data_IF_842749129093
#
_entry.id   IF_842749129093
#
_cell.length_a   1.000
_cell.length_b   1.000
_cell.length_c   1.000
_cell.angle_alpha   90.00
_cell.angle_beta   90.00
_cell.angle_gamma   90.00
#
_symmetry.space_group_name_H-M   'P 1'
#
loop_
_entity.id
_entity.type
_entity.pdbx_description
1 polymer ?
#
# COMPACT_ATOMS: atom_id res chain seq x y z
N UNK A 1 23.65 7.55 -9.07
CA UNK A 1 23.64 6.49 -8.29
C UNK A 1 22.26 6.23 -7.82
N UNK A 2 21.66 6.65 -6.70
CA UNK A 2 20.52 6.29 -6.39
C UNK A 2 19.05 6.20 -7.05
N UNK A 3 19.16 7.26 -8.38
CA UNK A 3 17.91 7.13 -8.59
C UNK A 3 17.98 5.76 -9.99
N UNK A 4 18.99 5.65 -10.32
CA UNK A 4 19.45 4.21 -11.09
C UNK A 4 19.21 3.11 -10.48
N UNK A 5 19.65 2.93 -8.92
CA UNK A 5 19.23 1.79 -8.10
C UNK A 5 17.79 1.90 -7.68
N UNK A 6 17.33 2.93 -7.57
CA UNK A 6 15.69 3.01 -7.73
C UNK A 6 14.95 2.03 -9.17
N UNK A 7 15.15 3.19 -10.19
CA UNK A 7 15.07 2.62 -11.16
C UNK A 7 14.61 1.03 -11.65
N UNK A 8 15.84 0.23 -11.16
CA UNK A 8 15.99 -1.35 -11.30
C UNK A 8 15.20 -1.79 -10.28
N UNK A 9 15.23 -1.31 -9.26
CA UNK A 9 14.29 -2.57 -8.24
C UNK A 9 12.84 -2.29 -8.73
N UNK A 10 12.48 -1.44 -9.48
CA UNK A 10 10.86 -1.22 -10.47
C UNK A 10 10.66 -2.18 -11.21
N UNK A 11 11.83 -2.59 -12.38
CA UNK A 11 11.98 -3.39 -13.03
C UNK A 11 10.89 -4.68 -13.15
N UNK A 12 10.33 -5.38 -13.48
CA UNK A 12 9.97 -6.59 -14.02
C UNK A 12 10.28 -7.55 -13.74
N UNK A 13 11.94 -7.86 -13.64
CA UNK A 13 12.88 -8.38 -13.24
C UNK A 13 12.57 -9.05 -11.73
N UNK A 14 11.91 -7.77 -11.03
CA UNK A 14 12.08 -7.74 -9.57
C UNK A 14 10.46 -7.67 -9.23
N UNK A 15 9.31 -8.10 -9.70
CA UNK A 15 8.52 -8.52 -10.07
C UNK A 15 7.70 -9.63 -10.75
N UNK A 16 8.72 -10.88 -10.82
CA UNK A 16 8.09 -11.63 -11.81
C UNK A 16 6.57 -12.37 -11.28
N UNK A 17 6.37 -13.15 -12.43
CA UNK A 17 5.50 -13.89 -12.36
C UNK A 17 5.95 -14.87 -11.32
N UNK A 18 4.44 -15.67 -10.50
CA UNK A 18 4.98 -17.17 -9.54
C UNK A 18 4.12 -17.65 -10.29
N UNK A 19 4.20 -18.19 -11.90
CA UNK A 19 3.66 -19.55 -12.54
C UNK A 19 3.89 -19.04 -14.15
N UNK A 20 5.19 -19.11 -14.51
CA UNK A 20 5.49 -19.88 -15.93
C UNK A 20 4.50 -20.10 -17.01
N UNK A 21 3.58 -19.25 -17.20
CA UNK A 21 2.55 -19.75 -18.50
C UNK A 21 1.89 -18.38 -19.35
N UNK A 22 1.97 -18.17 -20.02
CA UNK A 22 2.31 -17.07 -20.97
C UNK A 22 0.82 -16.05 -20.71
N UNK A 23 0.20 -15.47 -19.85
CA UNK A 23 -0.49 -14.56 -19.30
C UNK A 23 0.22 -13.23 -18.65
N UNK A 24 -0.53 -12.20 -18.08
CA UNK A 24 -0.50 -11.07 -17.72
C UNK A 24 0.40 -11.75 -16.10
N UNK A 25 1.08 -10.47 -15.47
CA UNK A 25 1.67 -11.16 -13.95
C UNK A 25 0.94 -11.51 -12.84
N UNK A 26 1.39 -12.25 -12.10
CA UNK A 26 0.29 -12.35 -10.81
C UNK A 26 1.32 -11.46 -10.10
N UNK A 27 0.30 -10.10 -9.48
CA UNK A 27 0.77 -9.26 -8.56
C UNK A 27 1.46 -10.08 -7.47
N UNK A 28 2.04 -9.74 -6.62
CA UNK A 28 2.20 -10.08 -4.82
C UNK A 28 2.70 -9.28 -3.86
N UNK A 29 2.38 -8.91 -3.04
CA UNK A 29 3.32 -8.34 -1.81
C UNK A 29 4.95 -8.84 -1.59
N UNK A 30 5.28 -8.44 -1.29
CA UNK A 30 6.67 -9.17 -1.04
C UNK A 30 7.51 -8.38 0.13
N UNK A 31 8.74 -9.15 0.64
CA UNK A 31 9.46 -8.31 1.53
C UNK A 31 10.32 -7.59 1.19
N UNK A 32 10.88 -6.54 2.01
CA UNK A 32 12.25 -5.69 1.32
C UNK A 32 13.09 -6.78 1.40
N UNK A 33 13.41 -7.80 2.14
CA UNK A 33 14.61 -8.79 2.14
C UNK A 33 14.35 -9.82 1.16
N UNK A 34 12.79 -9.96 0.74
CA UNK A 34 13.18 -10.91 -0.24
C UNK A 34 13.52 -9.82 -1.82
N UNK A 35 12.82 -8.52 -1.80
CA UNK A 35 13.52 -7.81 -3.00
C UNK A 35 14.93 -7.81 -3.31
N UNK A 36 15.96 -7.97 -2.04
CA UNK A 36 16.95 -7.75 -1.51
C UNK A 36 17.92 -9.01 -2.24
N UNK A 37 17.25 -10.25 -1.67
CA UNK A 37 17.59 -11.58 -2.24
C UNK A 37 17.36 -11.79 -3.82
N UNK A 38 16.48 -11.06 -4.61
CA UNK A 38 16.25 -10.80 -5.71
C UNK A 38 17.53 -10.00 -6.71
N UNK A 39 17.75 -8.89 -5.60
CA UNK A 39 18.69 -8.03 -6.24
C UNK A 39 20.52 -8.39 -5.95
N UNK A 40 20.32 -9.29 -4.91
CA UNK A 40 21.77 -9.81 -4.67
C UNK A 40 22.18 -10.94 -6.03
N UNK A 41 21.33 -11.15 -6.72
CA UNK A 41 21.50 -11.78 -8.14
C UNK A 41 21.56 -11.20 -9.61
N UNK A 42 21.29 -9.86 -9.22
CA UNK A 42 21.51 -8.65 -10.24
C UNK A 42 22.96 -8.32 -10.13
N UNK A 43 23.96 -9.11 -11.16
CA UNK A 43 25.49 -8.46 -11.29
C UNK A 43 25.56 -6.78 -11.57
N UNK A 44 25.10 -5.87 -11.96
CA UNK A 44 24.81 -5.23 -11.89
C UNK A 44 24.29 -3.99 -11.28
N UNK A 45 23.40 -4.48 -10.52
CA UNK A 45 22.71 -3.50 -9.36
C UNK A 45 24.10 -3.82 -8.27
N UNK A 46 24.63 -5.16 -8.01
CA UNK A 46 25.35 -4.82 -6.98
C UNK A 46 26.72 -4.21 -7.09
N UNK A 47 27.54 -4.05 -8.37
CA UNK A 47 28.22 -3.01 -8.93
C UNK A 47 27.72 -1.96 -8.64
N UNK A 48 26.63 -1.01 -9.06
CA UNK A 48 26.25 0.40 -8.45
C UNK A 48 26.04 0.28 -7.03
N UNK A 49 25.65 -0.48 -6.71
CA UNK A 49 25.24 -0.60 -5.36
C UNK A 49 26.93 -0.51 -4.39
N UNK A 50 27.74 -1.04 -4.60
CA UNK A 50 28.81 -1.30 -4.19
C UNK A 50 29.25 0.01 -4.34
N UNK A 51 29.16 1.24 -5.76
CA UNK A 51 29.43 2.34 -5.84
C UNK A 51 28.95 3.59 -4.96
N UNK A 52 27.54 3.07 -4.67
CA UNK A 52 26.34 4.00 -3.89
C UNK A 52 26.89 3.88 -2.44
N UNK A 53 27.23 2.56 -1.82
CA UNK A 53 27.75 2.53 -0.62
C UNK A 53 29.31 2.94 -0.44
N UNK A 54 29.97 2.79 -1.68
CA UNK A 54 31.25 3.59 -1.50
C UNK A 54 32.28 2.75 -1.02
N UNK A 55 32.01 1.24 -0.78
CA UNK A 55 32.36 -0.17 -0.58
C UNK A 55 31.67 -1.20 -0.88
N UNK A 56 33.05 -2.25 -1.43
CA UNK A 56 32.15 -3.37 -1.47
C UNK A 56 31.89 -4.36 -0.39
N UNK A 57 31.79 -4.10 0.65
CA UNK A 57 31.75 -4.85 1.95
C UNK A 57 30.19 -4.16 1.89
N UNK A 58 29.23 -3.55 2.03
CA UNK A 58 27.92 -3.48 1.69
C UNK A 58 26.89 -4.15 2.27
N UNK A 59 26.13 -4.22 3.28
CA UNK A 59 24.74 -5.17 3.51
C UNK A 59 23.57 -4.84 2.51
N UNK A 60 23.64 -5.42 2.07
CA UNK A 60 22.19 -5.05 1.02
C UNK A 60 20.83 -4.84 1.60
N UNK A 61 20.76 -5.97 2.34
CA UNK A 61 19.53 -5.89 3.17
C UNK A 61 19.51 -4.22 4.05
N UNK A 62 19.83 -3.78 4.38
CA UNK A 62 19.78 -2.79 5.16
C UNK A 62 19.78 -1.07 3.60
N UNK A 63 20.32 -1.62 2.61
CA UNK A 63 20.96 -0.83 1.84
C UNK A 63 19.89 -0.63 0.85
N UNK A 64 18.68 -1.72 0.64
CA UNK A 64 17.48 -2.14 -0.66
C UNK A 64 16.26 -1.56 0.79
N UNK A 65 16.51 -2.02 2.07
CA UNK A 65 15.22 -1.61 2.89
C UNK A 65 15.36 0.05 3.04
N UNK A 66 16.48 0.62 3.55
CA UNK A 66 16.55 1.72 3.44
C UNK A 66 16.35 2.68 1.81
N UNK A 67 16.55 2.10 0.85
CA UNK A 67 15.82 2.82 -0.41
C UNK A 67 14.93 2.60 -0.59
N UNK A 68 13.89 1.78 -0.43
CA UNK A 68 12.99 1.43 -0.51
C UNK A 68 12.06 2.26 0.31
N UNK A 69 11.78 1.90 1.92
CA UNK A 69 11.22 2.66 2.83
C UNK A 69 11.04 4.38 2.84
N UNK A 70 11.87 4.96 2.11
CA UNK A 70 12.72 6.49 1.75
C UNK A 70 11.50 6.85 0.64
N UNK A 71 11.11 5.54 -0.74
CA UNK A 71 10.33 5.73 -1.68
C UNK A 71 8.98 5.39 -1.43
N UNK A 72 8.37 4.87 -0.43
CA UNK A 72 6.98 4.09 -0.10
C UNK A 72 6.07 5.07 0.86
N UNK A 73 4.85 4.52 0.17
CA UNK A 73 3.64 5.61 0.90
C UNK A 73 3.02 4.55 1.70
N UNK A 74 2.88 4.81 3.41
CA UNK A 74 1.84 3.26 3.74
C UNK A 74 0.40 3.11 3.44
N UNK A 75 -0.03 2.41 2.98
CA UNK A 75 -1.32 1.71 2.43
C UNK A 75 -2.28 2.63 2.92
N UNK A 76 -2.39 2.63 4.13
CA UNK A 76 -3.94 2.96 5.22
C UNK A 76 -2.96 4.89 5.40
N UNK A 77 -4.20 5.08 5.68
CA UNK A 77 -4.39 6.50 5.70
C UNK A 77 -3.95 7.32 7.09
N UNK A 78 -4.58 6.18 7.76
CA UNK A 78 -3.96 6.76 9.56
C UNK A 78 -2.21 6.00 10.06
N UNK A 79 -1.94 5.69 8.52
CA UNK A 79 -0.35 5.39 8.85
C UNK A 79 0.49 6.48 8.05
N UNK A 80 -0.58 7.59 7.32
CA UNK A 80 0.06 8.92 6.64
C UNK A 80 -0.36 10.40 7.42
N UNK A 81 -0.88 10.28 7.70
CA UNK A 81 -1.85 12.07 7.64
C UNK A 81 -1.26 11.51 9.53
N UNK A 82 -1.55 12.95 10.01
CA UNK A 82 -2.03 13.40 11.43
C UNK A 82 -3.29 13.37 11.93
N UNK A 83 -3.97 14.05 12.48
CA UNK A 83 -5.20 14.30 12.56
C UNK A 83 -5.81 15.36 12.02
N UNK A 84 -4.85 16.60 12.05
CA UNK A 84 -5.30 17.50 10.50
C UNK A 84 -5.23 16.80 9.78
N UNK A 85 -4.68 15.86 9.24
CA UNK A 85 -4.41 15.55 7.71
C UNK A 85 -6.02 14.48 7.56
N UNK A 86 -5.99 13.64 8.76
CA UNK A 86 -7.59 12.97 8.52
C UNK A 86 -8.61 13.89 8.40
N UNK A 87 -8.58 14.78 9.09
CA UNK A 87 -10.09 15.74 8.29
C UNK A 87 -10.16 16.55 7.50
N UNK A 88 -8.90 16.46 6.48
CA UNK A 88 -8.72 16.64 5.05
C UNK A 88 -9.14 15.58 4.44
N UNK A 89 -8.87 14.55 4.50
CA UNK A 89 -8.71 13.54 4.11
C UNK A 89 -10.56 12.49 4.06
N UNK A 90 -10.96 13.47 4.56
CA UNK A 90 -12.82 13.00 4.78
C UNK A 90 -13.44 13.73 4.18
N UNK A 91 -13.20 14.83 3.97
CA UNK A 91 -13.63 15.98 3.13
C UNK A 91 -13.52 15.54 1.61
N UNK A 92 -12.28 15.37 1.28
CA UNK A 92 -11.59 15.06 0.26
C UNK A 92 -12.52 13.31 -0.47
N UNK A 93 -12.26 12.67 0.20
CA UNK A 93 -13.21 11.65 0.18
C UNK A 93 -14.63 11.90 -0.02
N UNK A 94 -15.46 12.70 0.70
CA UNK A 94 -16.76 13.57 0.08
C UNK A 94 -16.78 14.52 -1.03
N UNK A 95 -15.49 14.59 -1.16
CA UNK A 95 -15.77 15.15 -2.92
C UNK A 95 -15.77 14.47 -4.18
N UNK A 96 -14.48 13.27 -3.58
CA UNK A 96 -14.69 12.30 -4.54
C UNK A 96 -16.00 11.10 -5.09
N UNK A 97 -17.11 11.45 -4.12
CA UNK A 97 -18.03 10.76 -3.82
C UNK A 97 -19.38 10.98 -4.80
N UNK A 98 -19.06 12.59 -4.54
CA UNK A 98 -19.85 13.81 -5.54
C UNK A 98 -19.50 13.57 -6.71
N UNK A 99 -18.30 13.77 -7.01
CA UNK A 99 -17.85 13.57 -8.63
C UNK A 99 -18.03 12.43 -9.22
N UNK A 100 -18.39 11.32 -8.46
CA UNK A 100 -18.18 9.64 -8.95
C UNK A 100 -19.85 9.46 -9.33
N UNK A 101 -20.63 10.17 -8.61
CA UNK A 101 -22.13 10.60 -8.88
C UNK A 101 -22.23 11.85 -10.02
N UNK A 102 -21.55 12.46 -10.09
CA UNK A 102 -21.57 13.54 -11.00
C UNK A 102 -21.17 12.83 -12.59
N UNK A 103 -20.13 11.78 -12.51
CA UNK A 103 -19.84 11.14 -13.32
C UNK A 103 -20.40 9.92 -14.22
N UNK A 104 -21.05 9.32 -13.28
CA UNK A 104 -22.74 8.59 -13.35
C UNK A 104 -23.82 8.88 -13.63
N UNK A 105 -23.24 10.65 -14.04
CA UNK A 105 -24.96 11.09 -14.84
C UNK A 105 -25.73 11.69 -14.05
N UNK A 106 -25.64 11.77 -12.50
CA UNK A 106 -26.58 12.07 -11.35
C UNK A 106 -26.23 13.43 -11.88
N UNK A 107 -27.56 14.61 -11.88
CA UNK A 107 -27.12 15.98 -12.13
C UNK A 107 -27.53 16.34 -10.44
N UNK A 108 -26.42 16.49 -9.94
CA UNK A 108 -26.37 17.12 -8.44
C UNK A 108 -26.64 18.93 -8.31
N UNK A 109 -27.01 19.41 -9.48
CA UNK A 109 -26.69 21.11 -9.76
C UNK A 109 -27.94 21.61 -8.78
N UNK A 110 -28.86 20.83 -8.26
CA UNK A 110 -30.01 20.88 -8.21
C UNK A 110 -29.79 20.68 -6.63
N UNK A 111 -29.41 19.89 -5.86
CA UNK A 111 -29.50 19.15 -4.82
C UNK A 111 -28.23 19.52 -3.57
N UNK A 112 -27.11 19.81 -4.82
CA UNK A 112 -25.41 20.41 -3.87
C UNK A 112 -24.87 21.59 -4.94
N UNK A 113 -25.48 21.49 -5.80
CA UNK A 113 -24.81 23.30 -6.51
C UNK A 113 -23.55 22.69 -7.09
N UNK A 114 -22.82 23.33 -6.78
CA UNK A 114 -21.02 23.54 -7.45
C UNK A 114 -20.32 22.75 -6.02
N UNK A 115 -20.37 21.25 -6.61
CA UNK A 115 -19.51 20.88 -5.87
C UNK A 115 -17.69 21.63 -5.10
N UNK A 116 -17.75 21.16 -3.61
CA UNK A 116 -16.96 21.62 -3.02
C UNK A 116 -15.34 21.24 -3.43
N UNK A 117 -14.92 22.42 -3.51
CA UNK A 117 -13.38 22.01 -3.92
C UNK A 117 -12.48 21.72 -2.29
N UNK A 118 -12.19 20.61 -2.09
CA UNK A 118 -11.40 20.11 -1.05
C UNK A 118 -10.06 21.09 -0.54
N UNK A 119 -10.06 20.73 0.85
CA UNK A 119 -8.89 21.61 1.38
C UNK A 119 -6.79 21.34 0.84
N UNK A 120 -6.32 21.91 0.05
CA UNK A 120 -5.00 21.70 0.31
C UNK A 120 -4.42 20.96 1.52
N UNK A 121 -3.76 20.02 1.57
CA UNK A 121 -2.66 19.97 2.72
C UNK A 121 -1.90 20.20 2.42
N UNK A 122 -0.86 20.52 3.49
CA UNK A 122 0.48 20.76 4.11
C UNK A 122 1.46 19.59 4.61
N UNK A 123 2.62 20.00 4.81
CA UNK A 123 3.45 19.00 5.92
C UNK A 123 3.08 18.80 6.86
N UNK A 124 2.33 19.63 8.20
CA UNK A 124 1.99 19.35 8.84
C UNK A 124 0.99 18.05 9.17
N UNK A 125 -0.02 18.11 7.67
CA UNK A 125 -1.16 17.26 7.84
C UNK A 125 -0.30 15.82 7.53
N UNK A 126 1.15 15.43 7.70
CA UNK A 126 1.86 14.05 7.57
C UNK A 126 2.38 13.82 8.57
N UNK A 127 2.39 12.39 8.53
CA UNK A 127 3.00 12.35 9.70
C UNK A 127 4.81 11.84 9.49
N UNK A 128 5.14 12.11 8.17
CA UNK A 128 6.65 11.87 8.07
C UNK A 128 6.65 13.06 6.60
N UNK A 129 7.40 13.70 6.72
CA UNK A 129 8.29 14.25 5.40
C UNK A 129 8.57 14.06 4.41
N UNK A 130 8.54 12.41 4.24
CA UNK A 130 8.94 11.51 2.86
C UNK A 130 7.80 11.23 2.73
N UNK A 131 5.97 11.00 3.58
CA UNK A 131 5.11 11.20 2.82
C UNK A 131 4.61 12.11 2.32
N UNK A 132 4.86 13.57 2.92
CA UNK A 132 4.54 14.96 2.13
C UNK A 132 5.49 14.97 0.62
N UNK A 133 6.67 14.86 0.97
CA UNK A 133 7.17 14.61 -0.50
C UNK A 133 7.29 14.00 -1.61
N UNK A 134 6.16 12.75 -1.37
CA UNK A 134 5.64 12.03 -2.25
C UNK A 134 4.15 11.95 -2.57
N UNK A 135 3.60 13.07 -1.95
CA UNK A 135 2.13 13.55 -1.80
C UNK A 135 2.16 14.81 -2.30
N UNK A 136 2.27 15.52 -1.68
CA UNK A 136 1.95 17.16 -1.71
C UNK A 136 0.66 17.82 -1.52
N UNK A 137 0.39 18.66 -1.81
CA UNK A 137 -1.07 19.32 -1.35
C UNK A 137 -2.04 18.74 -2.08
N UNK A 138 -1.81 18.59 -3.30
CA UNK A 138 -2.66 17.26 -3.57
C UNK A 138 -3.15 16.03 -3.35
N UNK A 139 -2.24 15.35 -2.49
CA UNK A 139 -2.04 14.22 -2.27
C UNK A 139 -1.65 12.93 -3.62
N UNK A 140 -1.41 13.70 -4.38
CA UNK A 140 -1.48 12.87 -6.07
C UNK A 140 -0.28 12.01 -5.71
N UNK A 141 -0.79 10.58 -5.65
CA UNK A 141 0.63 9.45 -5.70
C UNK A 141 2.34 9.88 -6.45
N UNK A 142 3.16 9.87 -5.57
CA UNK A 142 4.84 9.67 -6.49
C UNK A 142 5.24 8.93 -6.49
N UNK A 143 5.08 7.81 -4.59
CA UNK A 143 5.91 7.26 -4.33
C UNK A 143 5.94 5.64 -5.36
N UNK A 144 6.97 5.01 -5.48
CA UNK A 144 7.78 3.81 -6.03
C UNK A 144 7.09 2.50 -5.93
N UNK A 145 6.93 2.61 -4.57
CA UNK A 145 6.30 1.27 -3.67
C UNK A 145 5.40 1.69 -2.55
N UNK A 146 3.96 1.00 -2.66
CA UNK A 146 3.33 1.31 -1.08
C UNK A 146 3.84 0.32 -0.12
N UNK A 147 4.08 0.85 0.92
CA UNK A 147 3.92 0.15 2.40
C UNK A 147 3.31 -0.68 3.01
N UNK A 148 3.18 -2.02 3.96
CA UNK A 148 2.55 -2.46 4.31
C UNK A 148 2.87 -2.39 6.40
N UNK A 149 3.21 -1.78 6.48
CA UNK A 149 4.05 -1.84 8.28
C UNK A 149 2.89 -2.44 9.04
N UNK A 150 3.14 -3.55 9.78
CA UNK A 150 2.72 -4.40 10.58
C UNK A 150 2.04 -5.44 10.16
N UNK A 151 2.18 -5.71 8.83
CA UNK A 151 1.94 -7.00 7.85
C UNK A 151 3.29 -7.58 7.78
N UNK A 152 4.65 -7.54 8.54
CA UNK A 152 5.74 -8.40 7.94
C UNK A 152 5.73 -10.05 9.02
N UNK A 153 6.31 -11.08 8.07
CA UNK A 153 6.18 -12.13 8.92
C UNK A 153 6.67 -12.51 9.79
N UNK A 154 6.04 -12.84 11.08
CA UNK A 154 6.43 -13.94 11.96
C UNK A 154 7.93 -13.40 12.55
N UNK A 155 8.70 -13.98 12.34
CA UNK A 155 10.44 -13.62 12.71
C UNK A 155 11.12 -12.98 11.88
N UNK A 156 10.30 -12.55 10.87
CA UNK A 156 11.14 -11.76 9.42
C UNK A 156 10.37 -10.41 9.95
N UNK A 157 11.15 -9.81 10.33
CA UNK A 157 10.86 -7.88 10.81
C UNK A 157 10.89 -7.04 9.30
N UNK A 158 11.16 -7.59 8.11
CA UNK A 158 11.67 -6.97 7.10
C UNK A 158 10.05 -5.98 6.37
N UNK A 159 10.02 -4.99 5.94
CA UNK A 159 8.92 -4.23 5.15
C UNK A 159 8.08 -5.26 3.95
N UNK A 160 6.71 -5.04 4.35
CA UNK A 160 6.23 -5.96 2.94
C UNK A 160 6.20 -4.65 2.46
N UNK A 161 6.07 -4.72 1.08
CA UNK A 161 5.83 -3.85 -0.12
C UNK A 161 5.13 -4.27 -0.90
N UNK A 162 4.39 -3.81 -1.84
CA UNK A 162 3.39 -3.85 -3.10
C UNK A 162 4.53 -2.59 -4.21
N UNK A 163 4.94 -3.02 -5.67
CA UNK A 163 5.03 -2.07 -6.79
C UNK A 163 4.05 -0.80 -6.96
N UNK A 164 4.18 0.57 -6.84
CA UNK A 164 3.23 1.22 -6.76
C UNK A 164 2.75 1.48 -8.02
N UNK A 165 3.39 0.90 -9.49
CA UNK A 165 3.00 1.17 -10.51
C UNK A 165 1.81 0.26 -11.33
N UNK A 166 1.09 -0.91 -10.29
CA UNK A 166 0.28 -1.71 -10.36
C UNK A 166 -1.33 -0.72 -10.45
N UNK A 167 -2.03 -1.35 -11.41
CA UNK A 167 -3.89 -0.81 -10.88
C UNK A 167 -4.33 -1.00 -10.21
N UNK A 168 -5.65 -0.55 -9.41
CA UNK A 168 -6.02 -0.87 -7.88
C UNK A 168 -6.48 -2.37 -8.56
N UNK A 169 -6.85 -3.02 -9.62
CA UNK A 169 -7.03 -4.58 -9.12
C UNK A 169 -6.11 -5.58 -9.15
N UNK A 170 -4.80 -5.18 -9.86
CA UNK A 170 -3.26 -5.75 -9.16
C UNK A 170 -3.20 -5.67 -7.84
N UNK A 171 -3.39 -4.45 -7.51
CA UNK A 171 -2.99 -4.01 -6.01
C UNK A 171 -4.04 -5.15 -4.98
N UNK A 172 -5.36 -4.62 -5.31
CA UNK A 172 -6.11 -5.56 -4.19
C UNK A 172 -6.62 -7.18 -4.80
N UNK A 173 -5.59 -7.62 -5.69
CA UNK A 173 -5.21 -9.27 -5.91
C UNK A 173 -4.18 -9.59 -5.18
N UNK A 174 -3.37 -8.53 -5.07
CA UNK A 174 -2.18 -8.75 -4.48
C UNK A 174 -1.91 -8.87 -3.06
N UNK A 175 -2.82 -7.86 -2.45
CA UNK A 175 -3.34 -7.99 -1.15
C UNK A 175 -4.52 -8.99 -0.59
N UNK A 176 -5.42 -9.48 -1.53
CA UNK A 176 -6.10 -10.37 -0.90
C UNK A 176 -5.43 -11.96 -1.17
N UNK A 177 -4.48 -12.25 -1.53
CA UNK A 177 -3.90 -13.37 -2.34
C UNK A 177 -2.88 -13.40 -0.55
N UNK A 178 -2.30 -12.57 0.30
CA UNK A 178 -1.27 -12.43 1.02
C UNK A 178 -2.12 -12.47 1.93
N UNK A 179 -3.46 -11.62 2.24
CA UNK A 179 -4.60 -12.10 3.25
C UNK A 179 -4.79 -13.51 3.90
N UNK A 180 -5.26 -14.01 2.50
CA UNK A 180 -5.69 -15.37 2.48
C UNK A 180 -4.31 -16.23 3.26
N UNK A 181 -3.37 -16.33 2.03
CA UNK A 181 -1.91 -16.73 3.19
C UNK A 181 -1.82 -17.00 4.47
N UNK A 182 -1.89 -15.19 5.19
CA UNK A 182 -1.38 -14.99 6.13
C UNK A 182 -2.67 -15.55 7.32
N UNK A 183 -4.17 -16.18 6.81
CA UNK A 183 -5.16 -16.35 7.65
C UNK A 183 -4.65 -17.92 7.39
N UNK A 184 -4.85 -18.55 6.21
CA UNK A 184 -4.48 -20.15 6.09
C UNK A 184 -3.78 -20.86 6.25
N UNK A 185 -2.40 -20.34 6.11
CA UNK A 185 -1.38 -20.80 6.29
C UNK A 185 -0.40 -20.50 7.28
N UNK A 186 -0.11 -19.25 7.89
CA UNK A 186 0.36 -18.39 8.89
C UNK A 186 -0.44 -18.82 10.35
N UNK A 187 -1.60 -18.70 10.10
CA UNK A 187 -2.52 -18.83 10.88
C UNK A 187 -2.40 -17.60 11.88
N UNK A 188 -2.56 -16.42 11.25
CA UNK A 188 -2.63 -15.10 12.53
C UNK A 188 -4.31 -14.94 12.64
N UNK A 189 -3.71 -14.07 13.98
CA UNK A 189 -5.13 -13.54 14.63
C UNK A 189 -5.76 -12.76 14.01
N UNK A 190 -7.27 -12.47 14.13
CA UNK A 190 -8.50 -11.29 13.60
C UNK A 190 -7.95 -10.45 13.81
N UNK A 191 -7.18 -9.78 14.57
CA UNK A 191 -6.77 -8.70 14.85
C UNK A 191 -5.53 -8.10 14.24
N UNK A 192 -4.79 -8.92 13.86
CA UNK A 192 -3.81 -8.70 12.90
C UNK A 192 -3.62 -8.94 11.54
N UNK A 193 -5.29 -9.80 10.93
CA UNK A 193 -5.59 -9.89 9.66
C UNK A 193 -6.71 -7.95 9.63
N UNK A 194 -6.82 -7.64 10.44
CA UNK A 194 -7.90 -6.58 10.24
C UNK A 194 -7.26 -5.19 9.44
N UNK A 195 -5.97 -5.12 9.28
CA UNK A 195 -5.33 -3.98 8.69
C UNK A 195 -5.21 -4.55 7.59
N UNK A 196 -5.43 -5.81 6.58
CA UNK A 196 -5.00 -5.95 5.33
C UNK A 196 -6.55 -5.83 4.74
N UNK A 197 -7.61 -6.43 5.84
CA UNK A 197 -9.09 -6.43 5.03
C UNK A 197 -9.64 -4.44 4.94
N UNK A 198 -8.88 -3.85 5.97
CA UNK A 198 -9.16 -2.10 5.92
C UNK A 198 -8.34 -1.58 4.56
N UNK A 199 -7.58 -2.43 3.85
CA UNK A 199 -6.31 -1.94 2.84
C UNK A 199 -7.21 -2.41 1.74
N UNK A 200 -8.10 -3.83 1.89
CA UNK A 200 -8.77 -3.63 0.58
C UNK A 200 -10.01 -2.85 1.06
N UNK A 201 -10.95 -2.60 1.48
CA UNK A 201 -11.85 -1.82 2.08
C UNK A 201 -11.29 -0.11 1.14
N UNK A 202 -10.05 0.45 1.54
CA UNK A 202 -9.72 1.31 0.87
C UNK A 202 -9.74 1.45 -0.77
N UNK A 203 -9.39 -0.08 -1.50
CA UNK A 203 -9.72 -0.11 -2.84
C UNK A 203 -10.67 -0.14 -3.25
N UNK A 204 -11.65 -0.39 -2.57
CA UNK A 204 -13.46 -0.73 -3.27
C UNK A 204 -13.33 0.14 -4.17
N UNK A 205 -13.64 1.69 -3.82
CA UNK A 205 -13.97 2.81 -4.33
C UNK A 205 -13.50 2.95 -5.65
N UNK A 206 -12.44 2.61 -5.94
CA UNK A 206 -11.83 2.25 -7.34
C UNK A 206 -11.67 1.78 -8.30
N UNK A 207 -12.15 -0.07 -7.35
CA UNK A 207 -12.12 -0.90 -7.92
C UNK A 207 -13.76 -0.97 -8.82
N UNK A 208 -14.32 -0.74 -7.96
CA UNK A 208 -15.90 -0.22 -8.68
C UNK A 208 -16.50 1.16 -9.49
N UNK A 209 -15.36 1.96 -9.51
CA UNK A 209 -15.35 2.73 -10.46
C UNK A 209 -14.67 2.88 -11.74
N UNK A 210 -13.88 1.99 -11.89
CA UNK A 210 -12.62 1.91 -13.19
C UNK A 210 -12.41 0.05 -13.34
N UNK A 211 -12.57 -0.70 -12.26
CA UNK A 211 -12.98 -2.36 -12.47
C UNK A 211 -13.99 -3.29 -12.26
N UNK A 212 -15.23 -2.52 -12.36
CA UNK A 212 -16.49 -3.23 -12.46
C UNK A 212 -17.24 -3.65 -13.42
N UNK A 213 -16.81 -3.63 -14.57
CA UNK A 213 -17.34 -4.26 -15.95
C UNK A 213 -16.79 -6.04 -16.26
N UNK A 214 -17.41 -6.13 -16.53
CA UNK A 214 -17.42 -8.26 -16.77
C UNK A 214 -16.08 -8.52 -17.64
N UNK A 215 -15.16 -9.09 -16.09
CA UNK A 215 -13.68 -9.19 -16.41
C UNK A 215 -13.82 -10.35 -17.25
N UNK A 216 -13.08 -10.40 -18.32
CA UNK A 216 -12.72 -11.83 -19.13
C UNK A 216 -11.91 -12.88 -18.87
N UNK A 217 -11.02 -12.63 -17.91
CA UNK A 217 -10.52 -13.83 -17.41
C UNK A 217 -10.82 -14.47 -15.85
N UNK A 218 -11.88 -13.58 -15.46
CA UNK A 218 -12.08 -14.37 -13.65
C UNK A 218 -13.73 -14.13 -14.05
N UNK A 219 -14.55 -13.97 -15.27
CA UNK A 219 -15.91 -14.32 -15.99
C UNK A 219 -16.87 -13.05 -14.02
N UNK A 220 -15.85 -12.53 -14.11
CA UNK A 220 -16.81 -11.68 -12.77
C UNK A 220 -16.34 -9.74 -12.65
N UNK A 221 -17.44 -9.07 -12.46
CA UNK A 221 -17.48 -7.64 -11.94
C UNK A 221 -16.17 -7.86 -10.70
N UNK A 222 -14.95 -7.17 -11.27
CA UNK A 222 -14.17 -7.54 -10.22
C UNK A 222 -14.22 -5.98 -8.56
N UNK A 223 -14.99 -5.42 -8.72
CA UNK A 223 -15.71 -4.07 -7.98
C UNK A 223 -16.59 -4.84 -6.74
N UNK A 224 -17.73 -5.79 -7.53
CA UNK A 224 -18.67 -6.48 -6.93
C UNK A 224 -18.60 -7.73 -5.84
N UNK A 225 -17.49 -8.33 -6.76
CA UNK A 225 -16.35 -9.74 -6.29
C UNK A 225 -15.33 -9.02 -4.91
N UNK A 226 -14.89 -7.95 -4.84
CA UNK A 226 -13.81 -7.85 -4.06
C UNK A 226 -14.84 -6.82 -2.91
N UNK A 227 -16.37 -6.49 -3.18
CA UNK A 227 -16.64 -5.71 -2.37
C UNK A 227 -17.37 -7.12 -1.13
N UNK A 228 -17.91 -8.47 -2.14
CA UNK A 228 -18.16 -9.47 -1.40
C UNK A 228 -17.61 -10.30 -0.48
N UNK A 229 -16.13 -10.43 -0.85
CA UNK A 229 -14.83 -10.73 -0.34
C UNK A 229 -14.81 -9.68 0.95
N UNK A 230 -14.40 -8.42 0.46
CA UNK A 230 -14.78 -8.26 2.29
C UNK A 230 -15.86 -8.03 3.25
N UNK A 231 -16.71 -7.80 2.21
CA UNK A 231 -18.12 -7.96 3.42
C UNK A 231 -18.27 -9.83 4.42
N UNK A 232 -18.12 -10.78 3.46
CA UNK A 232 -17.75 -11.87 3.97
C UNK A 232 -16.76 -12.18 5.13
N UNK A 233 -15.78 -11.61 4.55
CA UNK A 233 -14.22 -12.20 5.26
C UNK A 233 -14.33 -11.08 7.40
N UNK A 234 -15.25 -9.61 7.01
CA UNK A 234 -15.62 -8.71 7.92
C UNK A 234 -16.44 -9.70 8.68
N UNK A 235 -17.37 -10.65 8.56
CA UNK A 235 -18.47 -11.09 9.19
C UNK A 235 -17.85 -12.46 9.74
N UNK A 236 -16.55 -13.14 8.56
CA UNK A 236 -16.08 -14.51 9.53
C UNK A 236 -15.25 -14.10 10.48
N UNK A 237 -14.47 -13.11 10.56
CA UNK A 237 -13.71 -12.48 11.50
C UNK A 237 -14.37 -11.66 12.14
N UNK A 238 -15.62 -11.49 12.38
CA UNK A 238 -16.91 -10.80 13.88
C UNK A 238 -16.07 -9.83 13.99
N UNK A 239 -15.86 -8.69 12.84
CA UNK A 239 -15.68 -7.48 12.86
C UNK A 239 -16.79 -6.71 11.74
N UNK A 240 -17.19 -5.20 12.09
CA UNK A 240 -17.98 -4.47 11.00
C UNK A 240 -16.83 -3.91 10.20
N UNK A 241 -17.70 -3.10 9.37
CA UNK A 241 -16.97 -2.13 8.43
C UNK A 241 -16.45 -1.26 8.66
N UNK A 242 -16.97 -0.50 10.13
CA UNK A 242 -16.81 0.51 10.81
C UNK A 242 -15.60 -0.13 11.60
N UNK A 243 -15.29 -1.02 12.10
CA UNK A 243 -14.06 -1.40 12.92
C UNK A 243 -13.29 -1.41 11.53
N UNK A 244 -13.46 -1.63 10.72
CA UNK A 244 -12.00 -1.71 9.65
C UNK A 244 -11.56 -0.08 9.16
N UNK A 245 -13.24 0.33 9.33
CA UNK A 245 -12.68 2.13 9.14
C UNK A 245 -12.01 3.23 10.45
N UNK A 246 -12.43 2.69 11.25
CA UNK A 246 -11.92 2.67 12.83
C UNK A 246 -10.16 2.51 13.02
N UNK A 247 -9.86 1.39 12.10
CA UNK A 247 -8.94 0.44 12.41
C UNK A 247 -7.52 1.67 12.71
N UNK A 248 -6.57 1.34 13.83
CA UNK A 248 -5.62 2.35 14.15
C UNK A 248 -4.30 0.84 14.39
N UNK A 249 -3.03 1.36 14.01
CA UNK A 249 -2.16 0.43 14.80
C UNK A 249 -2.12 0.69 16.42
N UNK A 250 -1.93 -0.64 16.22
CA UNK A 250 -1.80 -0.61 18.31
C UNK A 250 -0.64 0.15 18.62
N UNK A 251 -0.89 0.66 19.69
CA UNK A 251 -0.03 1.93 20.34
C UNK A 251 1.40 0.99 20.35
N UNK A 252 1.82 0.62 19.87
CA UNK A 252 3.18 -0.92 20.18
C UNK A 252 4.04 0.44 20.37
N UNK A 253 4.39 0.58 21.68
CA UNK A 253 6.08 0.74 22.17
C UNK A 253 6.95 1.69 21.43
N UNK A 254 6.68 2.60 21.50
CA UNK A 254 7.41 4.21 21.03
C UNK A 254 8.78 4.19 22.20
N UNK A 255 9.00 3.21 22.84
CA UNK A 255 9.88 3.26 23.84
C UNK A 255 11.04 2.36 23.67
N UNK A 256 11.09 1.38 22.74
CA UNK A 256 11.68 0.55 22.67
C UNK A 256 13.01 0.43 22.15
N UNK A 257 12.89 1.75 21.46
CA UNK A 257 14.25 2.19 20.38
C UNK A 257 15.44 3.19 21.46
N UNK A 258 14.46 3.72 22.59
CA UNK A 258 15.80 4.65 23.73
C UNK A 258 16.71 3.56 24.51
N UNK A 259 17.70 3.17 24.11
CA UNK A 259 18.77 2.64 24.55
C UNK A 259 19.20 3.92 25.17
N UNK A 260 19.37 3.25 26.61
CA UNK A 260 20.35 4.70 27.38
C UNK A 260 21.50 4.45 26.89
N UNK A 261 22.30 5.45 26.12
CA UNK A 261 23.68 5.70 26.06
C UNK A 261 24.04 4.91 28.02
N UNK A 262 24.58 4.52 28.49
CA UNK A 262 25.18 4.27 29.29
C UNK A 262 26.59 5.22 29.21
N UNK A 263 27.05 6.19 30.89
CA UNK A 263 27.81 6.67 30.69
C UNK A 263 28.74 5.72 31.01
#
# INVERSE_FOLDING_TARGET
LRDWLLARLESTRYWPRLDGSGGDATPQLMSTRRLADVAGRDAEFMQIAALYAGHADFDLNPLVANLVAAESVPFLPVLRYTDTGLRKRVQWEETWALQRREDAGEDLASSVGRIPVPPKYQSKDFLKTDYWRLRGGLDVPKERWISYPGCERGADGSLVIAWAGWDHLQQATALATYFIDMKEREGWSRERLQPLLAGLLELLPWLRQWHNDMNPDFGARMGDYYESFVTDEVRALQFTLDDLRAWKPAATAARRGRKRSAA
#
